data_IF_338018178021
#
_entry.id   IF_338018178021
#
_cell.length_a   1.000
_cell.length_b   1.000
_cell.length_c   1.000
_cell.angle_alpha   90.00
_cell.angle_beta   90.00
_cell.angle_gamma   90.00
#
_symmetry.space_group_name_H-M   'P 1'
#
loop_
_entity.id
_entity.type
_entity.pdbx_description
1 polymer ?
#
# COMPACT_ATOMS: atom_id res chain seq x y z
N UNK A 1 13.36 -2.36 -30.61
CA UNK A 1 12.16 -2.46 -29.92
C UNK A 1 11.60 -3.59 -29.47
N UNK A 2 11.30 -3.62 -28.06
CA UNK A 2 10.93 -5.26 -28.11
C UNK A 2 9.52 -5.54 -27.80
N UNK A 3 8.75 -5.60 -28.42
CA UNK A 3 6.95 -5.92 -27.79
C UNK A 3 7.25 -6.84 -27.25
N UNK A 4 6.78 -6.53 -25.48
CA UNK A 4 6.39 -7.36 -24.88
C UNK A 4 5.07 -7.96 -24.96
N UNK A 5 5.73 -9.08 -25.66
CA UNK A 5 3.97 -10.16 -25.63
C UNK A 5 3.48 -10.30 -24.46
N UNK A 6 1.95 -10.85 -24.20
CA UNK A 6 1.31 -10.46 -22.97
C UNK A 6 0.65 -11.88 -23.07
N UNK A 7 0.20 -12.39 -21.53
CA UNK A 7 -0.51 -13.74 -21.30
C UNK A 7 -1.95 -13.48 -21.23
N UNK A 8 -2.61 -13.95 -22.24
CA UNK A 8 -4.26 -13.15 -22.03
C UNK A 8 -4.48 -14.67 -20.71
N UNK A 9 -5.44 -13.59 -19.84
CA UNK A 9 -5.74 -13.73 -18.56
C UNK A 9 -6.92 -15.10 -19.08
N UNK A 10 -6.62 -15.98 -18.58
CA UNK A 10 -7.86 -17.36 -18.87
C UNK A 10 -8.79 -16.99 -17.90
N UNK A 11 -9.45 -16.71 -16.56
CA UNK A 11 -10.01 -16.62 -15.95
C UNK A 11 -10.53 -15.16 -16.11
N UNK A 12 -12.08 -14.64 -15.33
CA UNK A 12 -11.89 -12.99 -14.68
C UNK A 12 -11.50 -12.81 -13.59
N UNK A 13 -11.23 -13.88 -12.73
CA UNK A 13 -10.31 -13.86 -11.47
C UNK A 13 -8.69 -13.73 -11.72
N UNK A 14 -8.18 -14.16 -12.69
CA UNK A 14 -6.67 -13.81 -13.20
C UNK A 14 -6.65 -11.91 -13.88
N UNK A 15 -8.09 -11.95 -14.76
CA UNK A 15 -7.91 -10.34 -14.72
C UNK A 15 -8.03 -9.61 -13.00
N UNK A 16 -8.61 -9.95 -12.35
CA UNK A 16 -9.20 -8.93 -11.26
C UNK A 16 -7.64 -8.85 -10.36
N UNK A 17 -6.83 -10.01 -10.17
CA UNK A 17 -5.96 -10.15 -9.77
C UNK A 17 -4.59 -9.44 -10.35
N UNK A 18 -4.57 -9.55 -11.40
CA UNK A 18 -3.29 -8.74 -12.71
C UNK A 18 -3.83 -7.67 -12.43
N UNK A 19 -5.08 -7.00 -12.69
CA UNK A 19 -5.46 -5.52 -12.12
C UNK A 19 -4.94 -5.10 -10.48
N UNK A 20 -5.63 -6.22 -9.44
CA UNK A 20 -4.78 -5.82 -8.10
C UNK A 20 -3.21 -5.71 -7.96
N UNK A 21 -2.68 -6.27 -8.69
CA UNK A 21 -0.90 -6.24 -8.53
C UNK A 21 -0.91 -5.40 -9.01
N UNK A 22 -1.18 -5.30 -9.88
CA UNK A 22 -1.04 -4.00 -10.89
C UNK A 22 -0.99 -2.66 -10.23
N UNK A 23 -1.58 -1.95 -8.87
CA UNK A 23 -2.08 -1.08 -8.28
C UNK A 23 -0.85 -1.81 -6.89
N UNK A 24 -0.39 -1.84 -6.51
CA UNK A 24 0.75 -2.44 -5.87
C UNK A 24 2.02 -1.86 -5.96
N UNK A 25 2.41 -0.78 -5.29
CA UNK A 25 3.99 -0.46 -5.32
C UNK A 25 4.68 -1.34 -4.74
N UNK A 26 4.31 -1.96 -3.74
CA UNK A 26 5.16 -2.98 -3.23
C UNK A 26 5.53 -4.20 -3.84
N UNK A 27 4.74 -4.83 -5.05
CA UNK A 27 4.57 -6.10 -4.78
C UNK A 27 5.32 -6.18 -6.42
N UNK A 28 6.43 -6.41 -5.91
CA UNK A 28 7.70 -7.09 -7.39
C UNK A 28 7.46 -7.61 -8.38
N UNK A 29 6.73 -8.78 -8.37
CA UNK A 29 6.24 -9.66 -9.22
C UNK A 29 5.06 -10.33 -8.44
N UNK A 30 3.75 -10.63 -9.31
CA UNK A 30 3.03 -12.21 -9.39
C UNK A 30 3.20 -12.79 -10.06
N UNK A 31 2.98 -14.44 -9.59
CA UNK A 31 3.59 -15.44 -10.61
C UNK A 31 2.30 -16.65 -9.85
N UNK A 32 1.60 -17.23 -11.06
CA UNK A 32 0.87 -18.33 -11.09
C UNK A 32 1.40 -19.29 -10.17
N UNK A 33 0.87 -20.29 -9.14
CA UNK A 33 2.24 -21.45 -8.90
C UNK A 33 1.28 -22.23 -9.21
N UNK A 34 2.53 -23.00 -10.37
CA UNK A 34 1.34 -23.62 -11.00
C UNK A 34 2.32 -25.11 -10.23
N UNK A 35 3.42 -25.56 -9.56
CA UNK A 35 3.05 -26.83 -8.55
C UNK A 35 4.35 -26.42 -7.28
N UNK A 36 3.97 -27.51 -6.75
CA UNK A 36 4.59 -27.48 -5.36
C UNK A 36 4.80 -28.30 -4.52
N UNK A 37 6.08 -28.98 -4.66
CA UNK A 37 6.70 -30.25 -4.18
C UNK A 37 8.26 -29.59 -2.98
N UNK A 38 8.36 -30.94 -1.96
CA UNK A 38 9.57 -30.92 -1.11
C UNK A 38 11.08 -31.54 -1.73
N UNK A 39 10.74 -31.69 -2.77
CA UNK A 39 12.37 -32.10 -3.39
C UNK A 39 11.99 -31.85 -4.89
N UNK A 40 13.16 -31.61 -6.16
CA UNK A 40 13.08 -31.36 -6.77
C UNK A 40 12.41 -32.08 -8.10
N UNK A 41 12.50 -33.53 -7.96
CA UNK A 41 11.63 -34.63 -8.55
C UNK A 41 10.85 -34.25 -8.44
N UNK A 42 10.10 -34.38 -7.05
CA UNK A 42 8.70 -34.43 -7.02
C UNK A 42 7.48 -33.14 -7.30
N UNK A 43 8.60 -31.76 -7.25
CA UNK A 43 8.10 -30.47 -7.99
C UNK A 43 7.86 -30.95 -9.63
N UNK A 44 9.06 -31.66 -9.97
CA UNK A 44 8.81 -31.52 -11.80
C UNK A 44 7.92 -32.56 -12.03
N UNK A 45 8.06 -33.40 -11.47
CA UNK A 45 6.84 -34.53 -11.67
C UNK A 45 5.50 -34.08 -11.60
N UNK A 46 5.27 -33.21 -10.76
CA UNK A 46 3.90 -32.74 -10.31
C UNK A 46 3.40 -31.55 -11.64
N UNK A 47 4.82 -30.99 -11.98
CA UNK A 47 4.13 -30.02 -12.95
C UNK A 47 4.39 -30.72 -14.34
N UNK A 48 4.78 -31.38 -14.72
CA UNK A 48 4.37 -32.50 -16.38
C UNK A 48 3.22 -33.03 -16.08
N UNK A 49 2.90 -33.63 -15.07
CA UNK A 49 1.56 -34.21 -14.81
C UNK A 49 0.37 -33.42 -14.71
N UNK A 50 0.02 -31.58 -14.17
CA UNK A 50 -0.63 -31.40 -14.34
C UNK A 50 -0.66 -30.09 -15.73
N UNK A 51 -0.01 -30.74 -17.10
CA UNK A 51 -0.13 -30.24 -17.91
C UNK A 51 0.37 -28.46 -17.92
N UNK A 52 0.84 -28.01 -16.69
CA UNK A 52 1.27 -26.21 -16.82
C UNK A 52 2.22 -25.52 -17.66
N UNK A 53 2.92 -26.69 -17.92
CA UNK A 53 3.54 -26.15 -19.09
C UNK A 53 3.28 -26.95 -20.56
N UNK A 54 1.80 -27.46 -20.79
CA UNK A 54 1.91 -27.88 -22.25
C UNK A 54 1.52 -26.55 -23.48
N UNK A 55 1.73 -25.15 -22.81
CA UNK A 55 1.33 -24.05 -23.87
C UNK A 55 2.99 -24.10 -23.91
N UNK A 56 4.36 -23.83 -23.64
CA UNK A 56 5.37 -23.60 -23.24
C UNK A 56 6.31 -24.73 -24.13
N UNK A 57 5.42 -26.20 -24.32
CA UNK A 57 6.57 -27.34 -24.53
C UNK A 57 5.78 -27.81 -26.40
N UNK A 58 5.02 -27.11 -27.07
CA UNK A 58 4.60 -27.12 -28.17
C UNK A 58 4.25 -26.24 -29.11
N UNK A 59 5.16 -25.40 -29.35
CA UNK A 59 4.82 -23.94 -30.38
C UNK A 59 6.58 -23.39 -30.40
N UNK A 60 6.59 -23.23 -31.72
CA UNK A 60 7.83 -23.13 -32.29
C UNK A 60 8.37 -21.40 -31.85
N UNK A 61 7.68 -21.21 -31.08
CA UNK A 61 7.26 -19.11 -31.34
C UNK A 61 7.88 -18.54 -29.85
N UNK A 62 8.05 -19.28 -28.46
CA UNK A 62 8.94 -18.47 -27.39
C UNK A 62 9.80 -19.10 -26.73
N UNK A 63 11.16 -18.44 -26.97
CA UNK A 63 12.31 -19.03 -25.79
C UNK A 63 11.68 -19.15 -24.35
N UNK A 64 11.99 -19.89 -23.55
CA UNK A 64 11.82 -19.78 -22.01
C UNK A 64 12.73 -19.76 -20.80
N UNK A 65 13.30 -19.30 -20.24
CA UNK A 65 14.10 -19.65 -19.04
C UNK A 65 13.31 -20.26 -17.74
N UNK A 66 14.13 -20.70 -16.97
CA UNK A 66 13.99 -20.75 -15.21
C UNK A 66 14.39 -20.10 -14.61
N UNK A 67 13.81 -19.20 -13.73
CA UNK A 67 14.42 -18.38 -13.05
C UNK A 67 14.22 -19.29 -11.22
N UNK A 68 15.10 -19.67 -11.14
CA UNK A 68 15.33 -20.13 -9.22
C UNK A 68 15.40 -19.24 -8.67
N UNK A 69 14.31 -18.75 -7.60
CA UNK A 69 14.36 -17.91 -6.64
C UNK A 69 14.50 -18.78 -4.67
N UNK A 70 15.46 -18.21 -4.03
CA UNK A 70 15.92 -19.26 -2.80
C UNK A 70 14.78 -17.65 -1.78
N UNK A 71 14.04 -18.34 -1.31
CA UNK A 71 13.42 -17.52 -0.17
C UNK A 71 13.84 -18.57 1.52
N UNK A 72 14.38 -17.42 2.17
CA UNK A 72 14.85 -17.76 3.68
C UNK A 72 15.67 -17.04 4.20
N UNK A 73 16.18 -16.98 5.22
CA UNK A 73 17.42 -16.30 6.01
C UNK A 73 18.84 -17.13 5.08
N UNK A 74 19.33 -16.59 4.84
CA UNK A 74 21.10 -16.94 4.37
C UNK A 74 21.61 -16.90 5.50
N UNK A 75 21.92 -17.96 6.54
CA UNK A 75 22.26 -18.10 7.68
C UNK A 75 23.70 -18.01 6.75
N UNK A 76 24.75 -16.92 7.03
CA UNK A 76 25.93 -16.77 6.30
C UNK A 76 26.78 -18.33 6.98
N UNK A 77 27.18 -18.37 6.26
CA UNK A 77 28.18 -19.16 6.06
C UNK A 77 29.91 -18.88 6.36
N UNK A 78 29.58 -18.64 7.06
CA UNK A 78 31.08 -18.40 8.06
C UNK A 78 31.91 -18.84 6.91
N UNK A 79 32.76 -18.03 6.75
CA UNK A 79 34.23 -18.30 6.14
C UNK A 79 35.10 -19.63 7.04
N UNK A 80 34.91 -20.53 7.21
CA UNK A 80 35.92 -21.49 7.19
C UNK A 80 36.72 -21.72 6.74
N UNK A 81 37.52 -20.73 5.92
CA UNK A 81 38.88 -20.97 5.33
C UNK A 81 39.39 -20.55 6.05
N UNK A 82 40.10 -20.86 7.24
CA UNK A 82 41.14 -20.75 8.20
C UNK A 82 42.07 -22.28 8.38
N UNK A 83 43.25 -22.86 7.65
CA UNK A 83 44.23 -23.93 8.27
C UNK A 83 43.46 -25.04 7.90
N UNK A 84 43.86 -26.25 7.31
CA UNK A 84 45.29 -26.73 7.78
C UNK A 84 46.02 -27.54 6.42
N UNK A 85 46.85 -27.55 5.88
CA UNK A 85 47.46 -28.71 5.00
C UNK A 85 47.91 -29.90 6.09
N UNK A 86 47.50 -31.06 6.05
CA UNK A 86 48.60 -32.24 5.88
C UNK A 86 47.29 -32.95 5.15
N UNK A 87 48.33 -33.90 4.37
CA UNK A 87 48.23 -35.65 4.26
C UNK A 87 47.71 -36.55 4.85
N UNK A 88 46.28 -37.20 4.10
CA UNK A 88 46.73 -38.50 4.00
C UNK A 88 45.23 -39.21 3.59
N UNK A 89 45.72 -40.23 2.51
CA UNK A 89 44.69 -41.44 2.20
C UNK A 89 43.97 -42.53 2.79
N UNK A 90 42.92 -42.71 1.90
CA UNK A 90 41.95 -43.80 1.66
C UNK A 90 40.92 -44.10 3.10
N UNK A 91 39.65 -44.61 2.63
CA UNK A 91 38.49 -45.20 2.88
C UNK A 91 37.19 -44.35 3.82
N UNK A 92 36.28 -44.46 4.06
CA UNK A 92 35.52 -45.14 3.46
C UNK A 92 33.87 -44.99 3.36
N UNK A 93 33.44 -45.39 2.51
CA UNK A 93 32.08 -45.37 2.24
C UNK A 93 30.96 -45.38 3.85
N UNK A 94 30.43 -44.34 3.66
CA UNK A 94 29.12 -44.52 4.58
C UNK A 94 28.01 -43.62 4.16
N UNK A 95 27.22 -43.61 3.32
CA UNK A 95 26.14 -43.13 3.10
C UNK A 95 25.06 -42.35 4.36
N UNK A 96 25.38 -41.59 4.90
CA UNK A 96 24.43 -40.70 5.78
C UNK A 96 24.00 -39.77 4.61
N UNK A 97 22.81 -39.74 4.23
CA UNK A 97 21.77 -39.32 3.90
C UNK A 97 20.96 -38.27 4.29
N UNK A 98 21.87 -37.12 4.64
CA UNK A 98 21.56 -35.47 5.39
C UNK A 98 20.16 -35.40 4.29
N UNK A 99 19.03 -35.27 5.51
CA UNK A 99 18.18 -35.03 5.39
C UNK A 99 17.97 -33.33 5.34
N UNK A 100 17.86 -33.36 4.12
CA UNK A 100 17.95 -31.61 3.75
C UNK A 100 15.91 -31.36 4.44
N UNK A 101 16.40 -30.53 4.81
CA UNK A 101 15.32 -29.48 5.97
C UNK A 101 13.97 -29.13 4.77
N UNK A 102 12.90 -29.61 4.49
CA UNK A 102 11.82 -28.99 3.48
C UNK A 102 12.30 -27.89 2.88
N UNK A 103 12.49 -27.12 2.10
CA UNK A 103 12.41 -25.78 1.51
C UNK A 103 11.22 -26.11 0.92
N UNK A 104 10.26 -25.40 0.73
CA UNK A 104 9.03 -24.94 -0.09
C UNK A 104 9.09 -24.75 -1.15
N UNK A 105 9.54 -25.24 -2.36
CA UNK A 105 10.00 -25.09 -3.60
C UNK A 105 8.79 -24.49 -4.40
N UNK A 106 8.88 -23.38 -5.02
CA UNK A 106 7.41 -23.04 -6.15
C UNK A 106 7.93 -22.56 -7.24
N UNK A 107 7.63 -22.91 -8.34
CA UNK A 107 7.69 -22.21 -9.94
C UNK A 107 6.53 -21.08 -9.96
N UNK A 108 6.78 -20.14 -11.03
CA UNK A 108 6.07 -18.75 -11.07
C UNK A 108 5.59 -18.99 -12.68
N UNK A 109 4.46 -18.63 -13.38
CA UNK A 109 4.73 -18.21 -14.53
C UNK A 109 4.44 -16.29 -14.31
N UNK A 110 4.90 -15.45 -15.52
CA UNK A 110 4.84 -13.79 -15.15
C UNK A 110 3.07 -14.23 -15.99
N UNK A 111 2.55 -13.51 -15.52
CA UNK A 111 0.98 -13.22 -16.54
C UNK A 111 1.16 -11.25 -16.36
N UNK A 112 1.24 -11.01 -17.62
CA UNK A 112 0.84 -9.35 -18.43
C UNK A 112 0.07 -9.44 -19.12
N UNK A 113 -1.03 -8.82 -19.21
CA UNK A 113 -2.43 -8.69 -20.24
C UNK A 113 -2.85 -7.49 -20.93
N UNK A 114 -3.20 -7.91 -22.35
CA UNK A 114 -3.77 -6.51 -22.97
C UNK A 114 -5.20 -6.51 -23.10
N UNK A 115 -5.28 -5.17 -22.37
CA UNK A 115 -7.24 -5.75 -21.96
C UNK A 115 -7.73 -4.39 -22.34
N UNK A 116 -8.60 -4.42 -23.10
CA UNK A 116 -9.48 -3.81 -24.15
C UNK A 116 -11.19 -3.88 -23.74
N UNK A 117 -11.17 -4.73 -23.49
CA UNK A 117 -13.08 -5.54 -23.14
C UNK A 117 -13.39 -5.27 -21.73
N UNK A 118 -12.18 -5.88 -20.70
CA UNK A 118 -12.04 -6.24 -19.42
C UNK A 118 -11.76 -4.67 -18.94
N UNK A 119 -11.10 -3.96 -19.52
CA UNK A 119 -10.68 -2.72 -19.00
C UNK A 119 -12.34 -1.82 -19.09
N UNK A 120 -13.73 -2.19 -19.45
CA UNK A 120 -14.74 -2.08 -19.55
C UNK A 120 -16.00 -2.30 -18.49
N UNK A 121 -15.46 -3.80 -18.43
CA UNK A 121 -16.07 -4.27 -17.09
C UNK A 121 -15.39 -3.73 -15.76
N UNK A 122 -14.02 -3.53 -15.94
CA UNK A 122 -13.20 -2.41 -14.39
C UNK A 122 -14.05 -1.20 -14.47
N UNK A 123 -14.47 -0.39 -15.79
CA UNK A 123 -14.85 0.65 -15.58
C UNK A 123 -16.11 0.83 -15.09
N UNK A 124 -17.22 -0.37 -15.51
CA UNK A 124 -18.48 -1.08 -14.94
C UNK A 124 -18.38 -0.87 -13.18
N UNK A 125 -17.33 -1.20 -12.88
CA UNK A 125 -17.01 -1.87 -11.03
C UNK A 125 -16.18 -0.55 -10.56
N UNK A 126 -15.70 0.28 -11.59
CA UNK A 126 -14.94 1.94 -11.03
C UNK A 126 -16.28 2.76 -11.00
N UNK A 127 -17.41 2.64 -10.12
CA UNK A 127 -18.10 3.64 -9.70
C UNK A 127 -16.56 4.61 -8.79
N UNK A 128 -16.63 5.94 -9.12
CA UNK A 128 -15.87 6.62 -8.93
C UNK A 128 -15.20 6.70 -7.59
N UNK A 129 -13.93 6.39 -7.45
CA UNK A 129 -13.80 6.01 -5.97
C UNK A 129 -13.04 7.56 -5.70
N UNK A 130 -13.81 8.26 -4.23
CA UNK A 130 -13.92 9.32 -3.80
C UNK A 130 -12.78 9.12 -2.68
N UNK A 131 -12.11 9.85 -2.89
CA UNK A 131 -10.86 9.92 -2.11
C UNK A 131 -10.60 11.33 -1.51
N UNK A 132 -10.29 11.44 -0.03
CA UNK A 132 -10.11 12.92 0.52
C UNK A 132 -8.59 13.09 1.53
N UNK A 133 -8.04 13.57 1.09
CA UNK A 133 -6.96 14.01 1.55
C UNK A 133 -7.16 15.20 2.41
N UNK A 134 -7.11 15.30 3.77
CA UNK A 134 -7.62 16.12 4.66
C UNK A 134 -6.58 17.21 5.02
N UNK A 135 -5.35 16.54 5.05
CA UNK A 135 -3.95 17.42 5.47
C UNK A 135 -2.76 16.91 4.18
N UNK A 136 -3.53 17.84 2.81
CA UNK A 136 -3.04 17.50 1.54
C UNK A 136 -1.54 17.63 1.31
N UNK A 137 -1.13 19.11 1.96
CA UNK A 137 0.20 19.28 1.45
C UNK A 137 0.31 19.25 0.32
N UNK A 138 1.65 19.17 -0.48
CA UNK A 138 1.58 18.82 -1.94
C UNK A 138 1.07 18.18 -2.60
N UNK A 139 -0.03 17.30 -2.40
CA UNK A 139 -0.91 16.44 -2.55
C UNK A 139 -0.02 15.12 -3.11
N UNK A 140 1.06 14.82 -2.90
CA UNK A 140 1.68 13.51 -2.63
C UNK A 140 1.25 12.25 -2.50
N UNK A 141 0.24 12.12 -1.65
CA UNK A 141 -1.01 11.08 -1.42
C UNK A 141 -1.82 11.18 -2.58
N UNK A 142 -2.62 12.06 -3.00
CA UNK A 142 -3.49 11.85 -4.16
C UNK A 142 -2.40 12.02 -5.19
N UNK A 143 -1.29 12.45 -5.87
CA UNK A 143 -0.95 12.18 -7.08
C UNK A 143 -0.66 10.92 -7.01
N UNK A 144 -0.19 9.72 -6.07
CA UNK A 144 0.11 8.27 -5.97
C UNK A 144 -1.20 7.93 -6.22
N UNK A 145 -2.39 8.40 -5.54
CA UNK A 145 -3.88 7.75 -6.05
C UNK A 145 -4.02 7.84 -7.29
N UNK A 146 -3.80 8.94 -7.88
CA UNK A 146 -3.73 9.36 -9.28
C UNK A 146 -3.12 8.72 -10.46
N UNK A 147 -2.23 8.06 -10.36
CA UNK A 147 -1.37 7.26 -10.39
C UNK A 147 -1.76 5.91 -11.03
N UNK A 148 -2.26 5.42 -9.77
CA UNK A 148 -2.80 4.37 -9.38
C UNK A 148 -4.10 3.91 -10.44
N UNK A 149 -4.93 4.94 -10.75
CA UNK A 149 -6.60 5.08 -11.29
C UNK A 149 -6.14 5.06 -12.56
N UNK A 150 -5.55 6.19 -13.17
CA UNK A 150 -5.33 6.45 -14.66
C UNK A 150 -4.36 5.41 -15.12
N UNK A 151 -3.85 4.44 -14.31
CA UNK A 151 -3.10 2.73 -15.05
C UNK A 151 -3.66 2.18 -15.61
N UNK A 152 -5.29 2.43 -14.64
CA UNK A 152 -5.98 1.46 -14.75
C UNK A 152 -7.52 1.94 -16.04
N UNK A 153 -7.24 2.99 -16.31
CA UNK A 153 -8.79 3.58 -16.94
C UNK A 153 -9.58 3.89 -16.22
N UNK A 154 -9.02 4.10 -14.64
CA UNK A 154 -10.59 4.62 -13.63
C UNK A 154 -10.44 6.04 -13.85
N UNK A 155 -11.77 6.58 -13.38
CA UNK A 155 -11.87 8.06 -13.01
C UNK A 155 -11.69 7.74 -11.54
N UNK A 156 -10.89 9.04 -10.80
CA UNK A 156 -10.66 8.93 -9.50
C UNK A 156 -11.69 10.41 -9.42
N UNK A 157 -12.32 10.47 -8.12
CA UNK A 157 -12.74 11.66 -7.91
C UNK A 157 -12.29 11.95 -6.53
N UNK A 158 -10.93 12.81 -6.16
CA UNK A 158 -10.00 13.39 -5.07
C UNK A 158 -10.60 14.87 -4.77
N UNK A 159 -10.69 14.84 -3.40
CA UNK A 159 -10.44 16.59 -3.19
C UNK A 159 -9.42 16.23 -2.08
N UNK A 160 -9.02 17.67 -1.97
CA UNK A 160 -7.69 18.08 -1.03
C UNK A 160 -8.22 19.10 -0.38
N UNK A 161 -7.71 19.18 0.42
CA UNK A 161 -8.19 20.01 1.97
C UNK A 161 -6.51 20.43 2.23
N UNK A 162 -5.93 21.96 1.93
CA UNK A 162 -4.69 21.99 2.08
C UNK A 162 -5.22 23.63 3.13
N UNK A 163 -3.94 23.46 4.23
CA UNK A 163 -3.92 24.51 5.36
C UNK A 163 -2.57 25.05 4.30
N UNK A 164 -2.86 25.93 3.77
CA UNK A 164 -1.72 26.78 3.58
C UNK A 164 -0.91 27.67 4.28
N UNK A 165 -0.11 27.30 5.53
CA UNK A 165 0.38 28.26 6.13
C UNK A 165 1.31 28.72 5.83
N UNK A 166 1.34 30.47 5.44
CA UNK A 166 2.34 31.02 5.07
C UNK A 166 2.24 31.56 3.32
N UNK A 167 1.83 30.65 2.72
CA UNK A 167 2.18 30.36 1.31
C UNK A 167 2.67 29.32 0.92
N UNK A 168 3.51 28.55 1.06
CA UNK A 168 4.61 27.62 1.46
C UNK A 168 4.22 26.63 -0.07
N UNK A 169 2.93 26.83 -0.48
CA UNK A 169 2.41 25.45 -1.20
C UNK A 169 1.52 26.45 -2.23
N UNK A 170 2.10 26.54 -3.72
CA UNK A 170 1.03 26.86 -4.59
C UNK A 170 0.04 26.07 -5.04
N UNK A 171 -1.15 26.79 -5.59
CA UNK A 171 -1.82 25.51 -5.82
C UNK A 171 -1.53 25.28 -7.73
N UNK A 172 -1.06 26.42 -8.36
CA UNK A 172 -0.45 26.14 -9.60
C UNK A 172 0.70 25.02 -9.52
N UNK A 173 1.41 25.05 -8.72
CA UNK A 173 2.53 24.01 -8.31
C UNK A 173 2.11 22.69 -8.05
N UNK A 174 0.97 22.55 -7.25
CA UNK A 174 0.00 21.28 -7.26
C UNK A 174 -0.20 20.71 -8.58
N UNK A 175 -1.14 21.75 -9.13
CA UNK A 175 -1.76 21.32 -10.58
C UNK A 175 -0.72 21.01 -11.79
N UNK A 176 0.72 21.89 -11.47
CA UNK A 176 1.30 21.33 -13.00
C UNK A 176 2.16 19.86 -12.29
N UNK A 177 2.28 19.64 -11.34
CA UNK A 177 2.70 18.21 -10.63
C UNK A 177 1.72 17.57 -11.58
N UNK A 178 0.34 17.18 -11.19
CA UNK A 178 -0.40 16.23 -12.10
C UNK A 178 -0.29 16.69 -13.41
N UNK A 179 -0.36 17.47 -14.25
CA UNK A 179 -0.29 17.79 -15.52
C UNK A 179 1.01 17.27 -16.00
N UNK A 180 1.95 17.93 -15.56
CA UNK A 180 3.39 17.32 -16.09
C UNK A 180 3.79 15.83 -16.26
N UNK A 181 2.99 15.32 -15.47
CA UNK A 181 2.77 13.56 -15.45
C UNK A 181 1.40 12.57 -16.53
N UNK A 182 1.17 13.68 -17.05
CA UNK A 182 -0.21 13.48 -17.65
C UNK A 182 -1.38 12.50 -16.89
N UNK A 183 -1.50 13.20 -15.91
CA UNK A 183 -2.55 12.81 -14.63
C UNK A 183 -3.90 13.80 -14.09
N UNK A 184 -5.04 13.55 -14.09
CA UNK A 184 -5.90 14.29 -14.07
C UNK A 184 -5.77 15.20 -12.23
N UNK A 185 -5.44 16.03 -11.88
CA UNK A 185 -5.96 16.77 -10.76
C UNK A 185 -6.69 16.68 -9.56
N UNK A 186 -6.34 16.63 -8.57
CA UNK A 186 -8.13 16.71 -7.64
C UNK A 186 -8.80 17.65 -8.41
N UNK A 187 -10.47 16.76 -8.42
CA UNK A 187 -11.77 17.54 -8.55
C UNK A 187 -11.70 18.93 -7.90
N UNK A 188 -11.13 19.21 -6.92
CA UNK A 188 -11.26 20.91 -6.04
C UNK A 188 -9.58 20.49 -4.90
N UNK A 189 -9.34 21.53 -4.99
CA UNK A 189 -8.11 21.93 -3.67
C UNK A 189 -8.84 22.84 -3.06
N UNK A 190 -9.00 22.20 -2.07
CA UNK A 190 -9.69 23.69 -0.76
C UNK A 190 -8.63 24.17 -0.04
N UNK A 191 -9.04 25.29 0.31
CA UNK A 191 -7.75 26.29 1.05
C UNK A 191 -8.51 26.22 2.25
N UNK A 192 -8.30 25.81 3.37
CA UNK A 192 -8.78 26.04 4.58
C UNK A 192 -8.51 24.85 5.47
N UNK A 193 -9.15 24.87 7.03
CA UNK A 193 -9.32 23.81 8.21
C UNK A 193 -9.54 22.77 8.00
N UNK A 194 -9.05 21.81 7.76
CA UNK A 194 -10.16 20.08 7.71
C UNK A 194 -11.02 20.21 8.83
N UNK A 195 -11.12 20.44 10.30
CA UNK A 195 -11.46 20.54 11.51
C UNK A 195 -12.85 21.59 11.43
N UNK A 196 -12.83 22.44 10.60
CA UNK A 196 -14.12 23.56 10.16
C UNK A 196 -14.90 22.62 9.83
N UNK A 197 -16.16 22.57 9.94
CA UNK A 197 -17.31 21.78 9.53
C UNK A 197 -17.75 22.45 7.59
N UNK A 198 -17.85 23.57 7.53
CA UNK A 198 -17.95 24.23 6.72
C UNK A 198 -17.19 23.55 5.74
N UNK A 199 -15.46 23.71 5.74
CA UNK A 199 -14.72 22.84 5.29
C UNK A 199 -14.72 21.39 4.43
N UNK A 200 -15.41 20.79 5.39
CA UNK A 200 -15.63 19.58 5.06
C UNK A 200 -16.96 19.08 4.33
N UNK A 201 -18.32 20.16 4.74
CA UNK A 201 -19.25 20.15 3.51
C UNK A 201 -18.75 21.03 2.35
N UNK A 202 -17.91 21.69 2.30
CA UNK A 202 -17.40 22.12 1.05
C UNK A 202 -16.70 20.81 -0.02
N UNK A 203 -16.25 19.95 0.95
CA UNK A 203 -15.51 18.99 0.74
C UNK A 203 -16.52 17.53 -0.18
N UNK A 204 -17.32 17.19 0.81
CA UNK A 204 -18.54 16.59 0.22
C UNK A 204 -19.13 17.12 -1.02
N UNK A 205 -19.42 18.56 -1.11
CA UNK A 205 -20.03 19.11 -2.22
C UNK A 205 -19.41 18.79 -3.27
N UNK A 206 -18.06 18.88 -3.24
CA UNK A 206 -16.99 18.97 -4.50
C UNK A 206 -17.43 17.72 -5.12
N UNK A 207 -17.72 16.38 -4.50
CA UNK A 207 -17.92 15.36 -4.91
C UNK A 207 -19.20 14.47 -4.76
N UNK A 208 -20.29 15.80 -4.75
CA UNK A 208 -21.61 15.83 -4.96
C UNK A 208 -22.59 15.29 -3.71
N UNK A 209 -21.97 15.79 -2.67
CA UNK A 209 -22.79 15.62 -1.73
C UNK A 209 -22.54 14.38 -0.78
N UNK A 210 -22.15 13.83 -1.20
CA UNK A 210 -21.92 11.95 -0.56
C UNK A 210 -20.65 12.40 0.38
N UNK A 211 -20.77 10.90 1.13
CA UNK A 211 -19.30 10.31 1.93
C UNK A 211 -18.54 10.08 1.06
N UNK A 212 -17.26 10.25 1.43
CA UNK A 212 -16.20 9.78 0.73
C UNK A 212 -15.89 7.88 1.08
N UNK A 213 -15.38 7.24 0.13
CA UNK A 213 -14.97 6.00 -0.26
C UNK A 213 -13.99 5.68 0.85
N UNK A 214 -12.67 6.32 0.53
CA UNK A 214 -11.21 6.49 1.46
C UNK A 214 -10.83 8.05 1.65
N UNK A 215 -10.97 7.94 2.80
CA UNK A 215 -9.69 9.00 3.49
C UNK A 215 -8.22 8.85 3.57
N UNK A 216 -7.22 8.81 2.93
CA UNK A 216 -5.94 9.06 2.89
C UNK A 216 -4.80 10.11 3.07
N UNK A 217 -4.19 10.32 4.33
CA UNK A 217 -3.80 11.07 4.95
C UNK A 217 -2.54 11.11 5.61
N UNK A 218 -1.60 12.11 5.86
CA UNK A 218 0.02 12.54 5.94
C UNK A 218 -0.49 13.62 7.11
N UNK A 219 -1.14 13.62 8.47
CA UNK A 219 -1.44 14.92 8.99
C UNK A 219 0.43 15.46 9.89
N UNK A 220 0.30 16.96 9.71
CA UNK A 220 1.26 17.04 10.34
C UNK A 220 1.46 16.76 12.04
N UNK A 221 3.14 16.18 11.69
CA UNK A 221 3.48 15.44 13.56
C UNK A 221 4.04 17.40 13.94
N UNK A 222 3.89 18.46 14.00
CA UNK A 222 4.54 19.21 14.13
C UNK A 222 4.37 19.84 15.40
N UNK A 223 3.30 19.85 16.42
CA UNK A 223 2.75 20.38 17.40
C UNK A 223 3.17 19.38 18.71
N UNK A 224 4.18 18.69 18.52
CA UNK A 224 4.78 17.41 19.26
C UNK A 224 6.08 18.20 19.45
N UNK A 225 6.81 18.62 18.19
CA UNK A 225 7.96 18.76 17.85
C UNK A 225 8.68 19.82 18.12
N UNK A 226 7.85 20.87 17.87
CA UNK A 226 8.50 22.86 18.52
C UNK A 226 8.30 22.81 19.81
N UNK A 227 8.04 22.20 20.56
CA UNK A 227 7.94 22.58 22.27
C UNK A 227 8.86 21.71 22.87
N UNK A 228 9.85 20.54 22.74
CA UNK A 228 10.93 20.09 23.07
C UNK A 228 12.36 20.65 22.69
N UNK A 229 12.20 21.67 21.87
CA UNK A 229 13.37 22.90 21.35
C UNK A 229 13.93 24.30 21.63
N UNK A 230 13.14 24.63 22.73
CA UNK A 230 13.06 26.25 22.99
C UNK A 230 12.48 25.89 24.37
N UNK A 231 13.17 26.75 25.59
CA UNK A 231 12.82 27.42 26.55
C UNK A 231 11.07 27.26 27.12
N UNK A 232 11.25 26.66 28.65
CA UNK A 232 10.40 27.04 29.63
C UNK A 232 9.21 27.14 29.62
N UNK A 233 8.40 26.72 28.28
CA UNK A 233 6.82 26.99 28.31
C UNK A 233 5.77 26.12 28.76
N UNK A 234 4.76 26.39 29.68
CA UNK A 234 4.19 25.27 30.48
C UNK A 234 3.60 24.38 29.32
N UNK A 235 3.48 22.75 29.47
CA UNK A 235 3.14 21.71 28.32
C UNK A 235 1.66 21.74 28.87
N UNK A 236 1.00 22.85 27.54
CA UNK A 236 -0.16 22.40 26.91
C UNK A 236 -0.44 21.46 26.13
N UNK A 237 -1.29 20.56 26.71
CA UNK A 237 -1.82 19.47 26.35
C UNK A 237 -1.99 19.31 24.57
N UNK A 238 -1.20 19.80 23.62
CA UNK A 238 -1.76 20.03 22.13
C UNK A 238 -1.81 18.20 21.79
N UNK A 239 -3.86 18.21 21.10
CA UNK A 239 -4.26 17.44 20.77
C UNK A 239 -3.80 16.91 19.23
N UNK A 240 -3.33 15.73 18.90
CA UNK A 240 -2.71 15.64 17.64
C UNK A 240 -3.65 15.84 16.32
N UNK A 241 -3.54 16.23 15.62
CA UNK A 241 -4.66 16.77 14.24
C UNK A 241 -5.28 15.53 13.57
N UNK A 242 -4.73 14.14 13.98
CA UNK A 242 -5.77 13.35 13.31
C UNK A 242 -7.09 12.76 14.27
N UNK A 243 -6.58 13.28 15.90
CA UNK A 243 -7.33 13.02 16.95
C UNK A 243 -8.25 14.05 16.62
N UNK A 244 -8.01 15.00 16.45
CA UNK A 244 -9.35 16.61 16.27
C UNK A 244 -9.92 15.99 15.13
N UNK A 245 -9.52 15.78 13.95
CA UNK A 245 -10.17 15.25 12.47
C UNK A 245 -11.14 14.28 13.40
N UNK A 246 -10.68 13.10 14.21
CA UNK A 246 -11.36 12.15 14.76
C UNK A 246 -12.43 12.51 15.20
N UNK A 247 -12.34 13.63 16.23
CA UNK A 247 -13.70 14.46 16.84
C UNK A 247 -14.69 14.86 15.81
N UNK A 248 -14.35 15.83 14.75
CA UNK A 248 -15.09 16.40 13.89
C UNK A 248 -15.60 15.85 13.04
N UNK A 249 -14.89 14.28 12.59
CA UNK A 249 -15.93 13.15 11.91
C UNK A 249 -16.89 12.34 12.96
N UNK A 250 -16.68 12.70 14.30
CA UNK A 250 -17.66 12.27 14.74
C UNK A 250 -19.03 13.01 15.41
N UNK A 251 -18.75 13.99 15.31
CA UNK A 251 -19.85 15.69 15.13
C UNK A 251 -20.32 15.56 13.73
N UNK A 252 -19.57 15.44 12.74
CA UNK A 252 -20.20 15.61 11.79
C UNK A 252 -21.44 14.18 11.23
N UNK A 253 -20.91 13.17 12.29
CA UNK A 253 -22.00 12.03 11.53
C UNK A 253 -23.23 11.74 13.02
N UNK A 254 -22.68 12.27 14.10
CA UNK A 254 -23.33 11.94 15.27
C UNK A 254 -24.50 13.18 15.19
N UNK A 255 -24.20 14.24 15.14
CA UNK A 255 -24.98 15.55 15.21
C UNK A 255 -25.74 16.20 13.90
N UNK A 256 -24.62 15.85 12.97
CA UNK A 256 -25.33 16.91 11.69
C UNK A 256 -26.19 15.55 10.79
N UNK A 257 -25.61 14.66 10.81
CA UNK A 257 -26.07 12.89 10.00
C UNK A 257 -25.52 13.25 8.39
N UNK A 258 -24.08 13.62 8.50
CA UNK A 258 -23.44 14.14 7.60
C UNK A 258 -21.97 13.06 7.43
N UNK A 259 -22.05 11.91 7.86
CA UNK A 259 -20.85 11.44 7.62
C UNK A 259 -19.79 11.62 6.98
N UNK A 260 -18.56 12.10 7.36
CA UNK A 260 -17.43 12.24 6.03
C UNK A 260 -16.99 11.10 5.36
N UNK A 261 -16.64 9.69 6.19
CA UNK A 261 -16.72 8.70 5.33
C UNK A 261 -17.67 7.81 5.40
N UNK A 262 -18.23 7.10 4.59
CA UNK A 262 -19.06 5.91 4.46
C UNK A 262 -18.87 4.86 4.72
N UNK A 263 -19.66 4.00 5.65
CA UNK A 263 -20.00 2.62 6.27
C UNK A 263 -19.07 2.12 5.01
N UNK A 264 -18.53 0.87 5.83
CA UNK A 264 -17.36 -0.18 4.57
C UNK A 264 -16.13 1.24 4.02
N UNK A 265 -15.99 2.34 4.09
CA UNK A 265 -14.81 2.79 3.67
C UNK A 265 -14.22 2.63 4.34
N UNK A 266 -12.68 3.57 4.15
CA UNK A 266 -11.46 3.56 4.94
C UNK A 266 -10.65 4.54 4.89
N UNK A 267 -10.45 4.78 6.33
CA UNK A 267 -9.22 6.17 6.10
C UNK A 267 -7.68 5.56 6.83
N UNK A 268 -6.88 5.42 6.02
CA UNK A 268 -5.64 5.43 6.05
C UNK A 268 -4.61 6.38 6.85
N UNK A 269 -4.10 6.52 7.98
CA UNK A 269 -2.83 7.91 8.22
C UNK A 269 -2.02 7.37 8.49
N UNK A 270 -0.85 7.99 8.49
CA UNK A 270 0.70 7.80 9.35
C UNK A 270 0.53 8.59 10.78
N UNK A 271 0.77 7.97 11.39
CA UNK A 271 0.66 8.61 12.71
C UNK A 271 2.62 8.15 13.35
N UNK A 272 2.28 9.41 13.95
CA UNK A 272 4.36 9.63 14.08
C UNK A 272 4.11 8.91 15.61
N UNK A 273 5.52 7.90 15.95
CA UNK A 273 5.36 7.33 17.03
C UNK A 273 6.85 7.05 17.76
N UNK A 274 7.28 8.25 18.67
CA UNK A 274 8.95 8.29 19.31
C UNK A 274 9.00 6.99 20.23
N UNK A 275 10.75 6.90 20.06
CA UNK A 275 11.36 5.67 20.46
C UNK A 275 10.73 5.19 21.66
N UNK A 276 10.41 6.08 22.38
CA UNK A 276 9.85 5.29 23.90
C UNK A 276 8.06 5.32 24.36
N UNK A 277 7.28 6.18 22.73
CA UNK A 277 6.07 5.57 22.58
C UNK A 277 5.38 4.60 22.23
N UNK A 278 4.60 4.31 22.86
CA UNK A 278 3.66 2.91 22.01
C UNK A 278 2.77 3.63 20.90
N UNK A 279 2.60 2.64 19.79
CA UNK A 279 1.51 3.15 18.90
C UNK A 279 -0.05 3.55 19.39
N UNK A 280 -0.30 2.58 20.29
CA UNK A 280 -1.43 2.79 21.27
C UNK A 280 -1.67 3.87 21.99
N UNK A 281 -0.70 4.67 22.34
CA UNK A 281 -0.60 5.91 23.32
C UNK A 281 -0.51 7.27 22.11
N UNK A 282 -0.25 6.72 20.94
CA UNK A 282 -0.21 7.90 19.83
C UNK A 282 -1.23 8.05 18.38
N UNK A 283 -2.48 6.55 18.98
CA UNK A 283 -3.70 6.46 18.12
C UNK A 283 -5.15 7.42 18.84
N UNK A 284 -5.46 8.15 18.10
CA UNK A 284 -7.00 8.53 18.52
C UNK A 284 -7.81 8.02 19.72
N UNK A 285 -8.08 8.65 20.41
CA UNK A 285 -8.63 8.07 21.77
C UNK A 285 -9.85 6.94 21.52
N UNK A 286 -10.44 6.52 22.10
CA UNK A 286 -11.35 5.60 22.20
C UNK A 286 -12.75 6.24 21.57
N UNK A 287 -12.77 6.87 22.13
CA UNK A 287 -14.31 7.79 22.43
C UNK A 287 -14.28 8.33 20.63
N UNK A 288 -13.17 9.34 20.12
CA UNK A 288 -12.90 9.67 19.26
C UNK A 288 -13.22 9.20 17.62
N UNK A 289 -12.42 7.57 18.36
CA UNK A 289 -12.47 6.45 17.29
C UNK A 289 -14.26 5.70 17.30
N UNK A 290 -14.86 5.77 18.55
CA UNK A 290 -16.17 5.17 18.43
C UNK A 290 -17.21 6.04 17.80
N UNK A 291 -16.34 7.64 17.98
CA UNK A 291 -17.68 8.64 17.66
C UNK A 291 -18.03 8.96 16.10
N UNK A 292 -16.51 8.51 15.98
CA UNK A 292 -15.94 8.60 14.30
C UNK A 292 -16.14 7.51 13.27
N UNK A 293 -16.94 6.66 14.09
CA UNK A 293 -17.04 4.67 13.64
C UNK A 293 -16.05 4.24 13.34
N UNK A 294 -14.75 4.22 13.55
CA UNK A 294 -13.76 3.79 13.18
C UNK A 294 -13.54 2.73 13.93
N UNK A 295 -13.31 1.41 13.19
CA UNK A 295 -12.19 0.26 13.86
C UNK A 295 -10.67 0.31 13.33
N UNK A 296 -9.71 0.45 14.26
CA UNK A 296 -8.74 -0.36 13.55
C UNK A 296 -8.54 -1.60 13.03
N UNK A 297 -8.08 -1.13 11.89
CA UNK A 297 -7.71 -2.51 10.88
C UNK A 297 -6.15 -2.99 11.28
N UNK A 298 -5.48 -4.10 12.17
CA UNK A 298 -4.41 -4.67 11.92
C UNK A 298 -3.64 -3.87 12.80
N UNK A 299 -2.30 -4.16 12.92
CA UNK A 299 -1.43 -3.79 14.22
C UNK A 299 -0.46 -2.75 13.48
N UNK A 300 -0.88 -1.64 12.64
CA UNK A 300 0.09 -0.85 11.85
C UNK A 300 0.96 -1.75 11.14
N UNK A 301 1.97 -0.41 10.53
CA UNK A 301 2.86 -0.95 9.78
C UNK A 301 4.07 0.09 10.01
N UNK A 302 5.31 -0.60 10.22
CA UNK A 302 5.94 1.09 11.23
C UNK A 302 7.21 0.97 9.76
N UNK A 303 7.68 2.52 9.78
CA UNK A 303 8.53 2.85 9.39
C UNK A 303 9.19 3.70 9.63
N UNK A 304 10.48 3.23 10.10
CA UNK A 304 11.36 4.02 11.01
C UNK A 304 11.83 5.59 9.82
N UNK A 305 12.10 6.92 11.06
CA UNK A 305 12.45 7.69 10.08
C UNK A 305 13.93 8.36 10.54
N UNK A 306 13.96 7.86 12.11
CA UNK A 306 15.37 8.40 12.21
C UNK A 306 15.46 7.60 13.72
N UNK A 307 16.34 7.51 14.45
CA UNK A 307 16.68 6.71 15.87
C UNK A 307 16.07 7.52 16.59
N UNK A 308 14.81 8.23 16.91
CA UNK A 308 14.01 8.84 17.64
C UNK A 308 12.91 8.39 17.17
N UNK A 309 12.28 8.78 15.88
CA UNK A 309 10.58 8.49 15.25
C UNK A 309 10.70 7.99 14.14
N UNK A 310 9.58 7.03 14.59
CA UNK A 310 9.18 6.53 13.50
C UNK A 310 7.31 6.83 12.93
N UNK A 311 7.01 6.28 11.97
CA UNK A 311 6.25 6.72 11.85
C UNK A 311 5.06 5.37 11.05
N UNK A 312 3.96 5.17 11.98
CA UNK A 312 3.48 4.10 11.56
C UNK A 312 2.06 4.33 10.35
N UNK A 313 2.10 3.39 9.39
CA UNK A 313 0.71 3.45 8.36
C UNK A 313 -0.19 2.71 9.71
N UNK A 314 -1.45 3.07 9.53
CA UNK A 314 -2.66 2.68 10.17
C UNK A 314 -3.90 2.81 9.30
N UNK A 315 -4.42 1.43 9.20
CA UNK A 315 -5.97 1.46 8.49
C UNK A 315 -6.37 1.53 9.84
N UNK A 316 -8.05 2.50 9.33
CA UNK A 316 -9.23 1.66 9.72
C UNK A 316 -10.71 1.30 9.09
N UNK A 317 -11.64 0.92 9.15
CA UNK A 317 -12.61 0.70 8.39
C UNK A 317 -13.73 1.71 9.31
N UNK A 318 -14.67 2.24 8.55
CA UNK A 318 -15.97 2.29 9.11
C UNK A 318 -17.03 1.35 9.26
N UNK A 319 -17.39 1.46 10.34
CA UNK A 319 -18.61 0.49 10.87
C UNK A 319 -19.71 0.83 10.79
N UNK A 320 -20.35 2.16 11.14
CA UNK A 320 -21.18 2.65 11.58
C UNK A 320 -21.30 4.40 11.22
#
# INVERSE_FOLDING_TARGET
MGESRVVVAATPLDAIFASAIGRCSLVRAAYEIVAVGRSYEELAERASKNGSFADLIGNDAPTWSIRLRRYGVLRDRHRDDASNDDDASRRDEDGHRRQRRGHLMRFGKNARSPLREERNAILSMAGLVRVLDPFAGSCATLLAASHIASGLGGCLRSVAIEIAHGGHVSRDDIVRDFESRSLPPPTEIIHGDCLSAEIRRRARAAIGGEAFDVICTDPPYGIREAITGGDGGEGGNIVPPLTLLFHAMGHDRLNEGTPLLKVGGRLVAFVPVRKDERLEDCLPDHKAREDAGLVMEGEGKEQVLSDSLSRFLVSFVCVS
#
